data_IF_999953714334
#
_entry.id   IF_999953714334
#
_cell.length_a   1.000
_cell.length_b   1.000
_cell.length_c   1.000
_cell.angle_alpha   90.00
_cell.angle_beta   90.00
_cell.angle_gamma   90.00
#
_symmetry.space_group_name_H-M   'P 1'
#
loop_
_entity.id
_entity.type
_entity.pdbx_description
1 polymer ?
#
# COMPACT_ATOMS: atom_id res chain seq x y z
N UNK A 1 26.47 -25.64 -16.21
CA UNK A 1 26.63 -24.84 -17.70
C UNK A 1 26.12 -23.25 -17.27
N UNK A 2 26.93 -22.53 -17.11
CA UNK A 2 26.98 -21.35 -16.87
C UNK A 2 26.20 -20.51 -17.43
N UNK A 3 24.69 -19.46 -16.89
CA UNK A 3 24.04 -18.82 -17.98
C UNK A 3 24.61 -17.50 -17.58
N UNK A 4 25.53 -16.88 -18.29
CA UNK A 4 25.53 -15.70 -18.72
C UNK A 4 24.23 -14.81 -19.30
N UNK A 5 23.12 -14.24 -17.93
CA UNK A 5 22.30 -13.78 -18.65
C UNK A 5 22.55 -12.33 -18.63
N UNK A 6 23.01 -11.86 -20.22
CA UNK A 6 23.50 -10.15 -20.03
C UNK A 6 22.68 -9.14 -20.04
N UNK A 7 22.45 -8.33 -19.19
CA UNK A 7 21.53 -7.61 -18.73
C UNK A 7 20.80 -6.90 -20.38
N UNK A 8 19.38 -7.23 -20.68
CA UNK A 8 18.74 -6.87 -21.41
C UNK A 8 17.83 -6.13 -20.34
N UNK A 9 17.88 -4.74 -20.15
CA UNK A 9 17.11 -4.24 -19.75
C UNK A 9 15.91 -3.89 -21.24
N UNK A 10 14.93 -4.27 -20.26
CA UNK A 10 13.56 -4.40 -21.18
C UNK A 10 12.61 -2.63 -21.23
N UNK A 11 12.88 -2.18 -22.37
CA UNK A 11 12.24 -0.55 -22.41
C UNK A 11 11.09 -0.87 -22.58
N UNK A 12 10.03 -0.07 -22.28
CA UNK A 12 8.96 -0.09 -22.28
C UNK A 12 8.85 0.80 -23.71
N UNK A 13 7.85 -0.24 -24.68
CA UNK A 13 7.67 0.47 -25.96
C UNK A 13 7.36 1.93 -26.42
N UNK A 14 8.08 2.08 -27.88
CA UNK A 14 7.62 3.37 -28.51
C UNK A 14 8.06 4.84 -27.17
N UNK A 15 8.82 4.64 -25.73
CA UNK A 15 9.16 5.70 -24.95
C UNK A 15 10.39 6.32 -25.24
N UNK A 16 11.29 5.94 -26.06
CA UNK A 16 12.39 6.23 -26.27
C UNK A 16 13.57 5.44 -26.88
N UNK A 17 15.09 6.27 -27.30
CA UNK A 17 15.99 5.42 -27.95
C UNK A 17 17.11 5.44 -27.11
N UNK A 18 17.82 4.13 -27.09
CA UNK A 18 19.12 3.62 -26.54
C UNK A 18 19.82 4.33 -27.22
N UNK A 19 20.77 5.58 -26.66
CA UNK A 19 21.81 6.33 -27.00
C UNK A 19 23.24 5.81 -26.84
N UNK A 20 23.55 5.09 -25.84
CA UNK A 20 24.41 4.31 -25.56
C UNK A 20 24.84 3.22 -24.31
N UNK A 21 25.30 2.44 -24.52
CA UNK A 21 25.56 1.51 -23.70
C UNK A 21 27.37 1.43 -23.57
N UNK A 22 28.25 1.76 -22.10
CA UNK A 22 29.31 1.72 -22.39
C UNK A 22 30.17 1.92 -20.65
N UNK A 23 30.99 0.65 -20.57
CA UNK A 23 31.41 0.98 -19.27
C UNK A 23 30.36 0.66 -18.01
N UNK A 24 29.11 -0.43 -18.37
CA UNK A 24 28.26 -0.21 -16.83
C UNK A 24 27.45 0.86 -16.89
N UNK A 25 27.31 1.63 -18.44
CA UNK A 25 26.25 2.85 -17.92
C UNK A 25 25.66 3.13 -19.22
N UNK A 26 23.71 2.78 -19.26
CA UNK A 26 23.24 2.89 -19.95
C UNK A 26 22.52 4.26 -20.23
N UNK A 27 22.92 4.72 -21.60
CA UNK A 27 21.50 6.25 -21.33
C UNK A 27 20.80 5.96 -22.59
N UNK A 28 19.42 6.29 -22.11
CA UNK A 28 18.41 6.29 -22.91
C UNK A 28 17.83 7.96 -23.19
N UNK A 29 17.27 8.01 -24.51
CA UNK A 29 16.45 9.42 -24.04
C UNK A 29 14.83 8.92 -24.58
N UNK A 30 14.10 9.43 -23.76
CA UNK A 30 12.83 9.33 -23.70
C UNK A 30 11.86 10.71 -24.39
N UNK A 31 10.97 10.65 -25.29
CA UNK A 31 9.99 11.56 -25.56
C UNK A 31 9.30 12.64 -24.55
N UNK A 32 9.17 12.30 -23.22
CA UNK A 32 8.66 12.50 -21.96
C UNK A 32 9.35 14.18 -21.72
N UNK A 33 8.43 14.86 -21.82
CA UNK A 33 8.17 16.97 -21.76
C UNK A 33 7.96 17.03 -20.19
N UNK A 34 7.37 16.36 -19.31
CA UNK A 34 6.61 16.87 -17.85
C UNK A 34 7.09 15.44 -17.27
N UNK A 35 6.99 16.00 -15.98
CA UNK A 35 7.58 15.04 -14.69
C UNK A 35 6.78 13.84 -14.56
N UNK A 36 5.23 14.05 -14.95
CA UNK A 36 4.07 13.27 -15.20
C UNK A 36 4.49 12.15 -15.69
N UNK A 37 4.46 12.60 -17.02
CA UNK A 37 4.97 11.17 -18.17
C UNK A 37 6.38 10.53 -18.02
N UNK A 38 6.67 10.89 -17.36
CA UNK A 38 7.97 10.54 -16.78
C UNK A 38 7.83 9.22 -15.92
N UNK A 39 6.94 10.16 -14.43
CA UNK A 39 6.52 9.19 -13.48
C UNK A 39 5.80 7.84 -13.98
N UNK A 40 5.04 8.05 -14.68
CA UNK A 40 4.06 6.76 -15.66
C UNK A 40 4.73 5.99 -16.25
N UNK A 41 5.64 6.33 -17.07
CA UNK A 41 7.03 5.93 -17.92
C UNK A 41 8.03 5.02 -16.63
N UNK A 42 8.32 5.75 -15.70
CA UNK A 42 8.59 4.99 -14.85
C UNK A 42 8.21 3.99 -13.88
N UNK A 43 7.05 3.58 -14.16
CA UNK A 43 6.26 2.60 -13.07
C UNK A 43 6.10 1.61 -14.29
N UNK A 44 6.20 2.01 -15.72
CA UNK A 44 6.18 0.36 -16.47
C UNK A 44 7.22 -0.07 -16.38
N UNK A 45 8.53 0.89 -16.57
CA UNK A 45 9.60 0.42 -16.46
C UNK A 45 9.78 -0.58 -15.35
N UNK A 46 9.54 -0.15 -13.95
CA UNK A 46 9.28 -1.13 -12.94
C UNK A 46 8.46 -2.17 -12.93
N UNK A 47 7.23 -1.83 -13.20
CA UNK A 47 6.91 -3.14 -13.59
C UNK A 47 7.75 -4.32 -14.42
N UNK A 48 8.05 -3.79 -15.58
CA UNK A 48 8.71 -4.65 -16.53
C UNK A 48 9.99 -5.13 -16.25
N UNK A 49 10.54 -4.90 -15.70
CA UNK A 49 11.94 -5.20 -14.64
C UNK A 49 11.77 -5.86 -13.57
N UNK A 50 10.58 -5.55 -13.07
CA UNK A 50 10.79 -6.12 -11.39
C UNK A 50 11.49 -5.50 -10.69
N UNK A 51 12.01 -3.91 -11.01
CA UNK A 51 12.47 -3.26 -9.68
C UNK A 51 11.54 -2.73 -9.07
N UNK A 52 12.37 -1.76 -8.11
CA UNK A 52 11.63 -0.79 -7.46
C UNK A 52 12.83 0.39 -7.30
N UNK A 53 12.17 1.91 -7.84
CA UNK A 53 13.62 2.78 -7.53
C UNK A 53 12.72 3.71 -6.55
N UNK A 54 13.32 3.80 -5.43
CA UNK A 54 13.89 5.27 -4.99
C UNK A 54 14.65 6.52 -5.13
N UNK A 55 13.89 7.50 -4.25
CA UNK A 55 14.22 9.04 -4.47
C UNK A 55 15.67 9.03 -3.65
N UNK A 56 16.67 9.03 -4.31
CA UNK A 56 17.91 9.04 -3.48
C UNK A 56 18.67 10.80 -3.58
N UNK A 57 18.36 11.44 -4.81
CA UNK A 57 18.52 12.96 -4.16
C UNK A 57 17.28 13.65 -5.23
N UNK A 58 16.71 14.18 -5.33
CA UNK A 58 15.93 15.47 -5.76
C UNK A 58 16.08 16.79 -5.83
N UNK A 59 16.48 17.57 -7.00
CA UNK A 59 16.24 18.80 -7.32
C UNK A 59 15.13 19.34 -8.15
N UNK A 60 14.19 20.08 -7.46
CA UNK A 60 13.19 20.85 -8.49
C UNK A 60 14.38 22.27 -8.55
N UNK A 61 14.23 22.18 -10.54
CA UNK A 61 14.65 22.98 -11.23
C UNK A 61 13.99 23.53 -11.32
N UNK A 62 13.63 24.81 -11.30
CA UNK A 62 13.01 25.39 -12.45
C UNK A 62 13.67 26.36 -13.08
N UNK A 63 15.04 26.06 -13.45
CA UNK A 63 15.86 26.40 -14.02
C UNK A 63 15.70 26.34 -15.35
N UNK A 64 16.03 27.81 -16.30
CA UNK A 64 15.99 28.12 -17.83
C UNK A 64 16.23 27.30 -18.57
N UNK A 65 16.86 25.77 -18.21
CA UNK A 65 17.92 24.72 -18.71
C UNK A 65 17.01 23.42 -18.41
N UNK A 66 16.42 23.23 -17.30
CA UNK A 66 16.41 21.86 -17.05
C UNK A 66 15.14 21.69 -16.24
N UNK A 67 14.16 21.72 -16.40
CA UNK A 67 12.69 21.55 -15.73
C UNK A 67 12.56 20.28 -14.89
N UNK A 68 13.37 19.35 -14.48
CA UNK A 68 13.44 18.10 -13.58
C UNK A 68 15.06 17.75 -13.47
N UNK A 69 15.28 16.86 -12.25
CA UNK A 69 16.09 16.23 -11.99
C UNK A 69 16.20 15.50 -11.10
N UNK A 70 16.22 14.25 -10.95
CA UNK A 70 15.84 13.32 -9.98
C UNK A 70 16.85 12.25 -10.20
N UNK A 71 17.80 11.61 -8.89
CA UNK A 71 18.71 10.35 -8.85
C UNK A 71 17.78 9.72 -7.50
N UNK A 72 17.70 8.36 -8.56
CA UNK A 72 16.87 7.15 -7.54
C UNK A 72 17.91 6.41 -7.40
N UNK A 73 17.69 5.33 -6.65
CA UNK A 73 18.59 4.22 -6.07
C UNK A 73 17.73 2.89 -6.23
N UNK A 74 18.17 1.47 -5.91
CA UNK A 74 17.50 0.36 -5.97
C UNK A 74 16.97 0.56 -4.42
N UNK A 75 15.77 -0.54 -4.43
CA UNK A 75 15.00 -0.28 -3.57
C UNK A 75 15.95 -1.04 -2.42
N UNK A 76 16.90 -1.58 -2.55
CA UNK A 76 17.52 -2.60 -1.81
C UNK A 76 19.34 -1.70 -1.67
N UNK A 77 19.32 -0.49 -1.80
CA UNK A 77 19.77 0.63 -1.08
C UNK A 77 18.91 1.27 0.02
N UNK A 78 19.20 0.92 1.34
CA UNK A 78 18.24 1.55 2.01
C UNK A 78 19.19 2.66 2.67
N UNK A 79 20.46 2.79 2.57
CA UNK A 79 20.80 4.08 3.00
C UNK A 79 21.02 4.10 4.91
N UNK A 80 21.12 3.08 5.50
CA UNK A 80 21.38 2.42 7.27
C UNK A 80 22.08 3.62 7.78
N UNK A 81 23.56 4.13 6.85
CA UNK A 81 24.26 5.00 7.98
C UNK A 81 23.73 6.39 7.90
N UNK A 82 22.97 6.62 6.93
CA UNK A 82 22.09 8.28 6.83
C UNK A 82 21.34 8.19 8.05
N UNK A 83 20.61 7.27 8.25
CA UNK A 83 19.52 7.02 9.11
C UNK A 83 20.41 6.65 10.66
N UNK A 84 21.91 6.74 10.48
CA UNK A 84 21.79 6.05 11.75
C UNK A 84 21.62 4.22 12.36
N UNK A 85 21.45 3.88 11.41
CA UNK A 85 20.78 2.50 11.99
C UNK A 85 21.97 1.72 12.73
N UNK A 86 21.94 0.87 13.78
CA UNK A 86 23.17 0.12 14.35
C UNK A 86 22.88 -1.15 13.25
N UNK A 87 21.61 -1.81 12.72
CA UNK A 87 21.92 -3.05 12.21
C UNK A 87 20.60 -2.52 10.96
N UNK A 88 21.50 -2.57 9.24
CA UNK A 88 20.42 -2.52 8.66
C UNK A 88 19.05 -3.64 8.32
N UNK A 89 18.29 -3.36 7.69
CA UNK A 89 17.08 -4.37 6.57
C UNK A 89 17.71 -5.44 6.47
N UNK A 90 16.77 -6.31 6.33
CA UNK A 90 17.26 -7.66 5.76
C UNK A 90 17.20 -7.47 4.19
N UNK A 91 16.32 -6.33 3.97
CA UNK A 91 16.27 -6.16 2.35
C UNK A 91 17.68 -5.47 1.90
N UNK A 92 18.71 -4.99 2.74
CA UNK A 92 19.71 -4.05 2.34
C UNK A 92 21.17 -5.04 2.21
N UNK A 93 21.13 -4.62 0.61
CA UNK A 93 22.19 -5.69 0.52
C UNK A 93 23.57 -4.43 -0.45
N UNK A 94 23.71 -3.20 -0.24
CA UNK A 94 23.99 -1.75 -0.28
C UNK A 94 24.53 -1.74 -2.62
N UNK A 95 23.12 -2.25 -3.08
CA UNK A 95 23.06 -2.19 -4.44
C UNK A 95 23.51 -0.86 -4.89
N UNK A 96 24.89 -1.11 -5.85
CA UNK A 96 25.31 0.30 -6.24
C UNK A 96 24.42 0.57 -7.49
N UNK A 97 23.30 0.20 -7.87
CA UNK A 97 22.25 0.36 -8.98
C UNK A 97 21.95 2.34 -9.38
N UNK A 98 22.07 2.84 -9.70
CA UNK A 98 21.84 4.02 -9.65
C UNK A 98 20.72 4.49 -10.78
N UNK A 99 19.30 5.43 -11.19
CA UNK A 99 18.99 5.66 -12.20
C UNK A 99 19.23 7.01 -12.25
N UNK A 100 19.53 7.83 -13.13
CA UNK A 100 19.52 9.55 -13.15
C UNK A 100 18.42 10.14 -14.25
N UNK A 101 17.35 10.68 -13.94
CA UNK A 101 16.76 11.37 -14.48
C UNK A 101 16.80 12.59 -14.98
N UNK A 102 17.08 13.21 -16.22
CA UNK A 102 17.10 14.95 -16.85
C UNK A 102 16.06 15.26 -17.54
N UNK A 103 15.46 15.83 -17.60
CA UNK A 103 13.97 16.59 -18.22
C UNK A 103 15.07 18.11 -18.54
N UNK A 104 15.47 18.10 -20.19
CA UNK A 104 15.33 19.82 -20.52
C UNK A 104 14.18 20.60 -21.15
N UNK A 105 14.55 21.73 -20.90
CA UNK A 105 13.76 22.75 -21.32
C UNK A 105 13.15 22.85 -22.78
N UNK A 106 12.56 21.98 -23.41
CA UNK A 106 12.76 22.64 -25.43
C UNK A 106 12.01 24.10 -25.56
N UNK A 107 13.04 24.80 -26.31
CA UNK A 107 13.26 26.39 -26.18
C UNK A 107 12.82 26.27 -28.07
N UNK A 108 12.09 26.80 -28.82
CA UNK A 108 12.13 27.36 -29.96
C UNK A 108 13.21 27.70 -30.44
N UNK A 109 14.22 28.16 -30.26
CA UNK A 109 15.37 28.58 -30.74
C UNK A 109 16.38 28.14 -29.69
N UNK A 110 16.86 26.93 -29.77
CA UNK A 110 17.88 26.10 -29.22
C UNK A 110 19.15 26.38 -29.82
N UNK A 111 20.48 27.33 -28.85
CA UNK A 111 21.93 27.08 -29.33
C UNK A 111 22.40 25.68 -28.92
N UNK A 112 21.56 24.50 -28.60
CA UNK A 112 22.55 23.67 -28.27
C UNK A 112 22.64 22.65 -29.31
N UNK A 113 23.64 21.76 -29.52
CA UNK A 113 24.48 20.75 -30.58
C UNK A 113 23.60 19.64 -30.47
N UNK A 114 22.85 19.27 -29.48
CA UNK A 114 22.22 17.83 -28.99
C UNK A 114 21.11 17.82 -30.30
N UNK A 115 22.07 16.94 -31.16
CA UNK A 115 20.70 15.55 -32.36
C UNK A 115 19.45 15.53 -31.94
N UNK A 116 19.34 15.23 -30.57
CA UNK A 116 18.03 14.38 -29.88
C UNK A 116 16.98 15.94 -29.96
N UNK A 117 17.31 16.82 -29.71
CA UNK A 117 16.29 17.51 -28.56
C UNK A 117 16.36 18.38 -30.12
N UNK A 118 14.45 18.87 -30.79
CA UNK A 118 13.84 19.10 -29.62
C UNK A 118 13.09 17.69 -29.03
N UNK A 119 12.85 16.28 -30.32
CA UNK A 119 12.24 15.19 -29.83
C UNK A 119 12.01 14.37 -28.39
N UNK A 120 13.17 13.97 -28.44
CA UNK A 120 13.84 13.28 -27.14
C UNK A 120 14.43 14.40 -25.67
N UNK A 121 13.72 15.29 -25.10
CA UNK A 121 14.49 15.73 -24.27
C UNK A 121 14.50 15.49 -22.61
N UNK A 122 14.27 14.18 -22.48
CA UNK A 122 14.04 13.91 -21.09
C UNK A 122 15.67 12.39 -21.68
N UNK A 123 16.32 12.75 -20.24
CA UNK A 123 17.54 11.44 -20.01
C UNK A 123 17.52 11.15 -18.99
N UNK A 124 17.51 9.52 -19.49
CA UNK A 124 17.80 8.34 -18.89
C UNK A 124 19.44 7.79 -18.83
N UNK A 125 19.60 8.37 -16.96
CA UNK A 125 21.12 7.54 -17.45
C UNK A 125 21.21 6.48 -16.37
N UNK A 126 21.15 5.08 -16.47
CA UNK A 126 21.38 3.86 -15.78
C UNK A 126 23.06 3.77 -15.29
N UNK A 127 23.21 3.49 -14.17
CA UNK A 127 24.70 3.30 -13.97
C UNK A 127 25.04 2.28 -12.43
N UNK A 128 26.23 1.58 -12.63
CA UNK A 128 26.02 0.68 -11.98
C UNK A 128 25.07 -0.67 -12.58
N UNK A 129 25.95 -2.12 -11.96
CA UNK A 129 24.64 -3.22 -12.27
C UNK A 129 24.07 -3.41 -10.60
N UNK A 130 23.16 -4.61 -10.94
CA UNK A 130 22.42 -4.74 -9.76
C UNK A 130 23.57 -5.87 -8.83
N UNK A 131 23.92 -5.74 -7.59
CA UNK A 131 24.44 -6.85 -6.87
C UNK A 131 23.80 -7.84 -6.47
N UNK A 132 22.23 -8.11 -6.97
CA UNK A 132 21.34 -9.08 -6.56
C UNK A 132 20.20 -9.31 -7.28
N UNK A 133 20.00 -10.67 -7.55
CA UNK A 133 18.75 -11.35 -8.36
C UNK A 133 17.49 -10.39 -8.53
N UNK A 134 17.43 -9.77 -9.08
CA UNK A 134 16.05 -9.18 -9.36
C UNK A 134 14.64 -9.60 -9.59
N UNK A 135 15.19 -10.92 -10.38
CA UNK A 135 13.55 -11.32 -10.52
C UNK A 135 13.74 -12.91 -9.88
N UNK A 136 13.86 -12.80 -8.44
CA UNK A 136 13.92 -13.70 -7.23
C UNK A 136 13.24 -13.22 -6.46
N UNK A 137 12.52 -14.46 -5.39
CA UNK A 137 11.24 -14.23 -4.62
C UNK A 137 12.08 -13.43 -3.30
N UNK A 138 13.42 -13.59 -3.28
CA UNK A 138 14.19 -12.74 -2.22
C UNK A 138 13.84 -11.61 -2.60
N UNK A 139 14.42 -10.49 -4.23
CA UNK A 139 13.82 -9.36 -4.27
C UNK A 139 12.40 -8.82 -4.36
N UNK A 140 11.78 -10.14 -4.92
CA UNK A 140 10.61 -9.72 -5.36
C UNK A 140 9.15 -9.83 -4.14
N UNK A 141 9.71 -9.98 -3.18
CA UNK A 141 9.04 -9.99 -1.40
C UNK A 141 9.25 -8.52 -1.37
N UNK A 142 10.07 -7.84 -1.23
CA UNK A 142 10.33 -6.45 -1.16
C UNK A 142 9.63 -5.15 -2.19
N UNK A 143 9.21 -5.72 -3.15
CA UNK A 143 8.64 -4.44 -4.10
C UNK A 143 7.51 -3.98 -2.89
N UNK A 144 6.97 -2.72 -3.87
CA UNK A 144 5.88 -1.86 -3.60
C UNK A 144 4.63 -2.70 -4.04
N UNK A 145 2.84 -2.26 -3.04
CA UNK A 145 2.29 -2.99 -3.20
C UNK A 145 1.53 -2.33 -4.41
N UNK A 146 1.25 -3.35 -5.61
CA UNK A 146 0.55 -2.58 -6.38
C UNK A 146 -0.49 -1.79 -6.82
N UNK A 147 -0.69 -1.09 -7.95
CA UNK A 147 -1.78 -0.26 -7.59
C UNK A 147 -3.01 -0.76 -7.53
N UNK A 148 -3.02 -2.13 -8.49
CA UNK A 148 -4.77 -2.84 -8.52
C UNK A 148 -4.63 -3.55 -7.64
N UNK A 149 -3.94 -3.95 -6.54
CA UNK A 149 -4.20 -4.70 -5.54
C UNK A 149 -4.25 -3.49 -4.20
N UNK A 150 -3.60 -2.16 -4.26
CA UNK A 150 -3.75 -1.44 -3.05
C UNK A 150 -5.34 -1.20 -3.35
N UNK A 151 -5.68 -0.93 -4.78
CA UNK A 151 -7.01 -0.36 -4.40
C UNK A 151 -8.28 -1.40 -4.14
N UNK A 152 -8.05 -2.19 -4.76
CA UNK A 152 -8.18 -3.37 -3.94
C UNK A 152 -8.66 -4.30 -2.38
N UNK A 153 -7.60 -4.03 -1.56
CA UNK A 153 -7.37 -4.28 -0.47
C UNK A 153 -8.34 -2.64 0.44
N UNK A 154 -8.13 -1.61 0.11
CA UNK A 154 -8.96 -0.51 0.32
C UNK A 154 -10.19 -0.96 0.21
N UNK A 155 -11.01 -1.31 -0.93
CA UNK A 155 -12.50 -1.87 -1.24
C UNK A 155 -12.72 -2.53 0.27
N UNK A 156 -12.02 -3.89 0.19
CA UNK A 156 -12.52 -4.89 1.44
C UNK A 156 -12.29 -4.03 2.38
N UNK A 157 -11.39 -2.92 2.90
CA UNK A 157 -11.52 -2.29 4.19
C UNK A 157 -12.68 -1.42 4.26
N UNK A 158 -12.94 -1.06 3.14
CA UNK A 158 -14.65 -0.30 2.77
C UNK A 158 -15.85 -0.72 3.01
N UNK A 159 -15.54 -2.33 3.13
CA UNK A 159 -16.65 -3.84 3.32
C UNK A 159 -16.50 -3.84 4.63
N UNK A 160 -15.89 -3.06 5.30
CA UNK A 160 -15.79 -3.25 6.80
C UNK A 160 -15.04 -4.91 7.16
N UNK A 161 -14.14 -5.13 6.07
CA UNK A 161 -12.79 -6.33 6.60
C UNK A 161 -11.37 -5.71 7.31
N UNK A 162 -11.15 -6.32 8.10
CA UNK A 162 -10.03 -5.95 8.88
C UNK A 162 -8.63 -6.84 7.88
N UNK A 163 -7.50 -5.68 7.99
CA UNK A 163 -6.02 -6.44 7.47
C UNK A 163 -5.91 -7.63 7.27
N UNK A 164 -6.67 -8.72 8.42
CA UNK A 164 -6.21 -10.33 8.37
C UNK A 164 -7.24 -10.67 7.33
N UNK A 165 -8.88 -10.42 6.95
CA UNK A 165 -9.93 -11.39 6.71
C UNK A 165 -9.48 -10.53 5.07
N UNK A 166 -8.98 -9.40 4.77
CA UNK A 166 -8.82 -8.60 3.71
C UNK A 166 -7.96 -9.53 2.93
N UNK A 167 -6.43 -9.37 3.64
CA UNK A 167 -5.49 -10.63 3.14
C UNK A 167 -5.67 -11.87 2.54
N UNK A 168 -6.70 -12.45 3.38
CA UNK A 168 -7.59 -13.95 3.13
C UNK A 168 -8.14 -13.88 2.02
N UNK A 169 -9.19 -13.41 1.92
CA UNK A 169 -9.98 -13.14 0.70
C UNK A 169 -8.99 -12.31 -0.55
N UNK A 170 -8.23 -12.15 -0.21
CA UNK A 170 -7.12 -11.33 -1.43
C UNK A 170 -6.43 -12.48 -2.22
N UNK A 171 -5.50 -13.44 -0.98
CA UNK A 171 -5.26 -14.85 -1.02
C UNK A 171 -6.21 -16.07 -1.91
N UNK A 172 -7.67 -15.90 -1.65
CA UNK A 172 -8.27 -16.72 -1.97
C UNK A 172 -8.55 -16.45 -3.62
N UNK A 173 -8.74 -15.38 -3.50
CA UNK A 173 -8.85 -14.65 -4.85
C UNK A 173 -7.60 -14.63 -6.14
N UNK A 174 -6.68 -14.99 -5.37
CA UNK A 174 -5.53 -15.04 -5.98
C UNK A 174 -4.94 -16.66 -6.67
N UNK A 175 -5.52 -17.25 -6.03
CA UNK A 175 -5.87 -18.73 -5.89
C UNK A 175 -6.33 -19.26 -7.02
N UNK A 176 -8.12 -18.58 -7.37
CA UNK A 176 -9.12 -18.81 -7.72
C UNK A 176 -8.36 -18.57 -9.37
N UNK A 177 -7.34 -17.23 -9.29
CA UNK A 177 -7.19 -16.42 -10.67
C UNK A 177 -5.82 -17.56 -11.40
N UNK A 178 -4.80 -17.77 -10.81
CA UNK A 178 -3.49 -18.49 -10.82
C UNK A 178 -3.67 -20.02 -10.86
N UNK A 179 -4.32 -20.75 -9.91
CA UNK A 179 -4.79 -22.11 -9.35
C UNK A 179 -2.91 -22.75 -9.58
N UNK A 180 -2.47 -23.68 -10.52
CA UNK A 180 -1.18 -23.84 -10.52
C UNK A 180 0.09 -22.91 -10.37
N UNK A 181 0.27 -21.76 -10.69
CA UNK A 181 0.77 -20.47 -10.77
C UNK A 181 0.79 -19.87 -9.63
N UNK A 182 0.20 -19.76 -8.69
CA UNK A 182 0.06 -19.52 -7.07
C UNK A 182 1.14 -19.46 -6.58
N UNK A 183 1.83 -20.00 -6.15
CA UNK A 183 3.33 -19.95 -5.30
C UNK A 183 3.66 -19.20 -6.04
N UNK A 184 4.46 -19.17 -7.72
CA UNK A 184 4.84 -17.90 -8.26
C UNK A 184 4.36 -16.62 -8.08
N UNK A 185 2.67 -16.23 -8.27
CA UNK A 185 2.42 -15.16 -8.41
C UNK A 185 2.67 -14.44 -6.44
N UNK A 186 2.17 -15.44 -5.26
CA UNK A 186 2.43 -15.55 -4.17
C UNK A 186 3.37 -14.98 -3.33
N UNK A 187 4.86 -15.21 -3.93
CA UNK A 187 6.27 -14.62 -4.15
C UNK A 187 6.64 -13.06 -4.13
N UNK A 188 5.75 -12.31 -5.30
CA UNK A 188 5.68 -11.15 -5.42
C UNK A 188 4.88 -9.91 -4.35
N UNK A 189 5.74 -9.60 -3.51
CA UNK A 189 4.95 -8.39 -2.94
C UNK A 189 4.09 -7.39 -3.10
N UNK A 190 4.30 -7.35 -4.87
CA UNK A 190 3.27 -6.46 -5.35
C UNK A 190 2.37 -6.57 -6.08
N UNK A 191 1.86 -8.47 -6.33
CA UNK A 191 0.74 -9.10 -6.48
C UNK A 191 0.25 -9.78 -4.91
N UNK A 192 0.73 -10.46 -4.08
CA UNK A 192 0.57 -11.03 -2.71
C UNK A 192 1.37 -10.06 -1.65
N UNK A 193 0.81 -8.80 -1.58
CA UNK A 193 1.25 -8.17 -0.35
C UNK A 193 1.71 -8.71 1.47
N UNK A 194 2.82 -8.56 2.13
CA UNK A 194 3.02 -8.92 3.03
C UNK A 194 1.77 -8.51 4.31
N UNK A 195 1.51 -9.32 5.33
CA UNK A 195 0.84 -8.95 6.35
C UNK A 195 0.92 -7.38 6.95
N UNK A 196 2.36 -7.30 7.14
CA UNK A 196 2.39 -5.95 7.30
C UNK A 196 2.26 -5.27 6.52
N UNK A 197 2.52 -4.75 5.52
CA UNK A 197 1.94 -3.95 3.94
C UNK A 197 0.91 -3.57 4.43
N UNK A 198 -0.58 -4.68 4.21
CA UNK A 198 -1.98 -4.46 4.89
C UNK A 198 -1.95 -3.63 5.60
N UNK A 199 -1.41 -4.16 7.01
CA UNK A 199 -1.59 -3.37 8.37
C UNK A 199 -1.40 -2.16 8.04
N UNK A 200 -0.11 -1.77 7.96
CA UNK A 200 0.29 -0.25 7.85
C UNK A 200 -0.59 0.56 6.21
N UNK A 201 -0.86 -0.19 4.86
CA UNK A 201 -1.99 0.30 4.42
C UNK A 201 -3.42 0.87 5.15
N UNK A 202 -3.78 -0.27 5.86
CA UNK A 202 -5.28 -0.35 6.83
C UNK A 202 -5.24 1.39 7.86
N UNK A 203 -3.98 0.62 8.27
CA UNK A 203 -3.46 2.21 9.38
C UNK A 203 -3.64 3.41 8.89
N UNK A 204 -3.04 3.49 7.18
CA UNK A 204 -2.78 4.79 6.79
C UNK A 204 -4.35 5.40 6.57
N UNK A 205 -4.79 4.48 5.89
CA UNK A 205 -6.29 5.04 5.20
C UNK A 205 -7.34 5.12 6.36
N UNK A 206 -7.02 4.12 7.54
CA UNK A 206 -8.34 4.59 8.85
C UNK A 206 -8.20 5.84 9.32
N UNK A 207 -6.46 6.51 9.36
CA UNK A 207 -5.52 7.47 10.08
C UNK A 207 -6.25 8.53 9.02
N UNK A 208 -6.11 8.17 7.87
CA UNK A 208 -6.91 9.70 6.66
C UNK A 208 -8.49 9.72 6.51
N UNK A 209 -8.97 8.77 7.15
CA UNK A 209 -10.23 8.51 7.37
C UNK A 209 -11.01 9.18 8.32
N UNK A 210 -10.29 9.24 9.19
CA UNK A 210 -10.72 9.03 11.24
C UNK A 210 -10.24 10.32 11.40
N UNK A 211 -9.04 10.10 11.19
CA UNK A 211 -8.04 10.82 12.18
C UNK A 211 -7.37 9.98 13.12
N UNK A 212 -6.44 10.47 13.99
CA UNK A 212 -6.06 10.18 15.24
C UNK A 212 -7.27 9.97 16.44
N UNK A 213 -8.14 8.42 15.98
CA UNK A 213 -8.86 7.80 17.11
C UNK A 213 -8.92 8.40 18.56
N UNK A 214 -9.62 9.81 19.13
CA UNK A 214 -9.55 9.92 20.24
C UNK A 214 -11.00 8.97 20.94
N UNK A 215 -10.71 8.81 22.25
CA UNK A 215 -11.76 8.27 23.06
C UNK A 215 -13.47 9.00 22.80
N UNK A 216 -12.64 10.43 22.85
CA UNK A 216 -14.51 10.95 22.52
C UNK A 216 -15.01 11.55 21.16
N UNK A 217 -14.26 11.06 20.60
CA UNK A 217 -14.52 11.02 18.83
C UNK A 217 -15.21 9.61 18.68
N UNK A 218 -14.98 8.66 19.44
CA UNK A 218 -15.17 7.46 19.15
C UNK A 218 -16.56 7.72 20.10
N UNK A 219 -16.95 8.09 20.65
CA UNK A 219 -18.30 8.52 21.68
C UNK A 219 -18.96 9.39 20.74
N UNK A 220 -18.70 10.04 20.18
CA UNK A 220 -19.16 11.00 18.98
C UNK A 220 -19.89 10.37 17.94
N UNK A 221 -18.88 9.46 17.36
CA UNK A 221 -19.75 8.91 16.60
C UNK A 221 -20.53 7.39 16.64
N UNK A 222 -20.27 6.90 18.05
CA UNK A 222 -21.28 5.96 18.58
C UNK A 222 -22.85 6.72 18.86
N UNK A 223 -22.84 7.93 19.54
CA UNK A 223 -24.14 8.84 20.08
C UNK A 223 -24.96 8.73 18.65
N UNK A 224 -23.76 9.33 17.73
CA UNK A 224 -24.67 9.57 16.16
C UNK A 224 -25.04 8.30 15.76
N UNK A 225 -24.50 7.41 15.80
CA UNK A 225 -25.29 5.53 15.39
C UNK A 225 -26.16 5.31 15.93
N UNK A 226 -26.05 5.69 17.41
CA UNK A 226 -27.19 4.90 18.65
C UNK A 226 -28.59 5.49 18.28
N UNK A 227 -28.46 7.27 17.81
CA UNK A 227 -29.51 7.95 17.65
C UNK A 227 -29.93 7.09 15.95
N UNK A 228 -29.83 6.83 14.85
CA UNK A 228 -29.67 6.49 13.08
C UNK A 228 -30.59 5.16 14.07
N UNK A 229 -29.93 4.03 15.33
CA UNK A 229 -30.89 3.00 15.47
C UNK A 229 -31.90 3.14 16.07
N UNK A 230 -31.60 4.00 17.05
CA UNK A 230 -33.75 4.56 17.45
C UNK A 230 -34.37 4.94 16.35
N UNK A 231 -34.26 5.29 15.60
CA UNK A 231 -34.99 5.66 14.67
C UNK A 231 -35.15 4.54 13.83
N UNK A 232 -34.64 3.40 13.69
CA UNK A 232 -34.82 2.37 13.28
C UNK A 232 -35.47 1.12 14.34
N UNK A 233 -36.53 2.00 15.13
CA UNK A 233 -36.79 1.45 16.23
C UNK A 233 -36.13 0.46 17.07
N UNK A 234 -34.92 0.31 17.01
CA UNK A 234 -34.03 -0.32 17.68
C UNK A 234 -34.32 0.33 19.72
N UNK A 235 -34.12 -0.61 20.65
CA UNK A 235 -34.15 0.28 21.67
C UNK A 235 -32.72 -0.09 21.95
N UNK A 236 -32.05 0.94 22.46
CA UNK A 236 -30.66 1.05 22.52
C UNK A 236 -30.29 2.70 23.47
N UNK A 237 -29.69 1.90 24.52
CA UNK A 237 -29.33 2.77 25.46
C UNK A 237 -27.25 3.07 25.80
N UNK A 238 -26.63 4.56 25.68
CA UNK A 238 -25.22 4.67 25.84
C UNK A 238 -25.46 5.59 26.80
N UNK A 239 -24.45 4.65 28.10
CA UNK A 239 -24.45 5.49 29.19
C UNK A 239 -22.51 5.42 29.30
N UNK A 240 -21.98 6.28 30.21
CA UNK A 240 -20.97 6.89 31.00
C UNK A 240 -20.40 6.84 31.85
N UNK A 241 -19.75 5.63 32.35
CA UNK A 241 -19.58 5.10 33.75
C UNK A 241 -17.85 5.55 33.57
N UNK A 242 -17.64 6.57 34.59
CA UNK A 242 -16.52 7.12 34.52
C UNK A 242 -15.62 7.08 33.23
N UNK A 243 -14.76 6.96 32.78
CA UNK A 243 -14.03 6.57 31.84
C UNK A 243 -14.00 5.58 30.82
N UNK A 244 -14.98 4.78 31.04
CA UNK A 244 -15.95 3.87 30.10
C UNK A 244 -17.08 3.74 29.54
N UNK A 245 -17.80 3.37 28.56
CA UNK A 245 -18.64 3.40 28.01
C UNK A 245 -19.45 1.68 27.89
N UNK A 246 -20.62 1.81 28.16
CA UNK A 246 -21.47 0.62 28.25
C UNK A 246 -22.57 1.00 27.06
N UNK A 247 -22.48 0.30 26.41
CA UNK A 247 -23.88 0.55 25.43
C UNK A 247 -24.61 -0.77 25.69
N UNK A 248 -25.96 -0.88 25.64
CA UNK A 248 -27.08 -1.49 25.98
C UNK A 248 -28.32 -2.07 24.50
N UNK A 249 -28.29 -2.77 24.01
CA UNK A 249 -29.22 -2.69 22.58
C UNK A 249 -29.82 -3.65 22.97
N UNK A 250 -31.21 -3.83 22.78
CA UNK A 250 -32.75 -4.54 22.74
C UNK A 250 -33.08 -4.62 21.01
N UNK A 251 -32.84 -5.53 20.62
CA UNK A 251 -33.41 -5.31 18.79
C UNK A 251 -35.17 -5.78 19.38
N UNK A 252 -35.99 -5.52 18.36
CA UNK A 252 -37.33 -5.95 18.43
C UNK A 252 -37.69 -7.87 17.92
N UNK A 253 -36.58 -8.68 18.31
CA UNK A 253 -36.85 -9.97 18.32
C UNK A 253 -36.18 -10.03 19.81
N UNK A 254 -35.60 -9.34 20.16
CA UNK A 254 -35.57 -9.33 21.94
C UNK A 254 -36.44 -9.45 23.00
N UNK A 255 -36.98 -7.92 22.08
CA UNK A 255 -38.28 -7.43 23.28
C UNK A 255 -39.27 -8.25 23.35
N UNK A 256 -39.58 -9.52 22.42
CA UNK A 256 -40.85 -10.79 22.62
C UNK A 256 -40.54 -10.99 23.49
N UNK A 257 -39.07 -11.53 24.15
CA UNK A 257 -38.91 -12.28 25.02
C UNK A 257 -39.00 -12.16 26.26
N UNK A 258 -38.98 -10.49 26.33
CA UNK A 258 -39.19 -10.05 27.84
C UNK A 258 -40.99 -9.79 28.64
N UNK A 259 -41.38 -10.17 27.06
CA UNK A 259 -43.39 -10.35 27.69
C UNK A 259 -43.74 -11.81 28.64
N UNK A 260 -42.70 -12.89 28.68
CA UNK A 260 -42.79 -14.01 29.51
C UNK A 260 -42.57 -13.32 30.64
N UNK A 261 -43.29 -14.28 31.45
CA UNK A 261 -42.42 -14.26 33.01
C UNK A 261 -41.45 -14.62 33.03
N UNK A 262 -41.29 -15.65 33.09
CA UNK A 262 -39.99 -16.63 32.79
C UNK A 262 -38.78 -15.87 32.51
N UNK A 263 -39.15 -14.40 31.19
CA UNK A 263 -37.21 -13.75 31.27
C UNK A 263 -36.45 -13.21 32.33
N UNK A 264 -37.58 -12.93 33.41
CA UNK A 264 -37.35 -12.27 34.77
C UNK A 264 -37.21 -13.45 35.98
N UNK A 265 -36.86 -14.59 35.67
CA UNK A 265 -36.20 -15.02 36.65
C UNK A 265 -34.92 -15.93 36.88
N UNK A 266 -34.29 -16.15 35.85
CA UNK A 266 -33.25 -17.05 34.93
C UNK A 266 -32.26 -15.92 34.05
N UNK A 267 -31.72 -15.11 33.91
CA UNK A 267 -30.59 -14.55 33.02
C UNK A 267 -29.51 -15.66 32.85
N UNK A 268 -28.55 -15.95 31.90
CA UNK A 268 -27.29 -16.24 31.71
C UNK A 268 -26.87 -14.83 30.72
N UNK A 269 -25.89 -14.93 31.17
CA UNK A 269 -24.41 -13.92 30.48
C UNK A 269 -23.64 -14.70 30.04
N UNK A 270 -23.55 -14.27 28.65
CA UNK A 270 -22.28 -15.08 27.99
C UNK A 270 -21.45 -13.50 27.47
N UNK A 271 -19.84 -13.66 27.77
CA UNK A 271 -19.34 -12.98 27.58
C UNK A 271 -17.72 -13.51 26.39
N UNK A 272 -18.06 -12.42 25.57
CA UNK A 272 -17.40 -12.65 24.64
C UNK A 272 -15.76 -12.26 24.76
N UNK A 273 -14.95 -12.37 24.22
CA UNK A 273 -13.30 -12.01 24.54
C UNK A 273 -13.56 -10.73 24.24
N UNK A 274 -11.69 -9.87 23.77
CA UNK A 274 -11.82 -8.66 23.34
C UNK A 274 -12.14 -8.70 22.14
N UNK A 275 -12.97 -7.79 21.69
CA UNK A 275 -14.27 -7.64 20.11
C UNK A 275 -13.10 -6.82 19.52
N UNK A 276 -12.32 -5.89 19.85
CA UNK A 276 -11.34 -4.63 19.63
C UNK A 276 -10.51 -4.59 19.74
N UNK A 277 -10.18 -3.62 18.86
CA UNK A 277 -8.32 -2.81 19.71
C UNK A 277 -8.50 -1.83 20.88
N UNK A 278 -10.18 -1.53 21.42
CA UNK A 278 -10.00 -0.47 22.21
C UNK A 278 -10.62 -1.58 23.92
N UNK A 279 -10.24 -3.08 23.44
CA UNK A 279 -10.68 -4.10 24.49
C UNK A 279 -12.25 -3.96 24.70
N UNK A 280 -13.11 -3.70 23.75
CA UNK A 280 -14.69 -3.48 24.19
C UNK A 280 -14.53 -5.01 24.24
N UNK A 281 -15.59 -5.25 25.45
CA UNK A 281 -16.44 -6.47 25.35
C UNK A 281 -17.68 -6.72 24.95
N UNK A 282 -18.41 -7.44 24.65
CA UNK A 282 -19.71 -7.89 24.09
C UNK A 282 -20.44 -8.65 24.94
N UNK A 283 -21.38 -8.45 25.65
CA UNK A 283 -21.89 -9.16 26.59
C UNK A 283 -23.43 -9.92 25.91
N UNK A 284 -23.55 -10.87 25.90
CA UNK A 284 -24.88 -11.28 25.81
C UNK A 284 -25.32 -11.95 26.34
N UNK A 285 -26.92 -11.11 26.83
CA UNK A 285 -27.64 -11.37 27.90
C UNK A 285 -28.64 -12.46 27.45
N UNK A 286 -28.88 -13.35 27.53
CA UNK A 286 -29.87 -14.95 27.68
C UNK A 286 -30.68 -14.92 28.59
N UNK A 287 -32.17 -15.33 28.67
CA UNK A 287 -33.08 -16.02 29.45
C UNK A 287 -33.78 -17.17 28.96
N UNK A 288 -34.31 -17.86 29.43
CA UNK A 288 -35.01 -19.20 29.14
C UNK A 288 -36.50 -18.36 27.90
N UNK A 289 -36.78 -19.16 27.24
CA UNK A 289 -38.19 -18.82 26.45
C UNK A 289 -39.13 -19.83 26.27
N UNK A 290 -39.09 -20.75 27.23
CA UNK A 290 -39.78 -22.03 27.66
C UNK A 290 -41.67 -20.95 27.62
N UNK A 291 -42.07 -21.88 26.84
CA UNK A 291 -43.75 -21.58 27.14
C UNK A 291 -43.91 -23.21 27.95
#
# INVERSE_FOLDING_TARGET
MEATEENDLIIPRNSGILVSKSNGTVVLRLRCKTKEEFQQWKEEYEKLNYVTYRVLRGRNCEASKVLFKQLYRCQHNTVPDYHKVKKPSKKHTDCPHKMSVTIKVVVKQSRSTDKFMPEYPTVVKFSGAHNHRVKSAESLKFRDVGPEVRLKLIEFFKAGNGPTHALKLHKRDLMEQYDEDYDRVACDAARCPSFRSVQHLYTTLFKEKYGDFTKEKLLESIVSRVEVLKSEGIKITCSTLSDDFCISMCTPIMERVHTFESSGSICFIDSSGNADRYNCRIFLIMTDSCV
#
